data_IF_921689618804
#
_entry.id   IF_921689618804
#
_cell.length_a   1.000
_cell.length_b   1.000
_cell.length_c   1.000
_cell.angle_alpha   90.00
_cell.angle_beta   90.00
_cell.angle_gamma   90.00
#
_symmetry.space_group_name_H-M   'P 1'
#
loop_
_entity.id
_entity.type
_entity.pdbx_description
1 polymer ?
#
# COMPACT_ATOMS: atom_id res chain seq x y z
N UNK A 1 -32.14 14.23 -48.97
CA UNK A 1 -31.86 14.36 -47.85
C UNK A 1 -31.09 12.95 -46.69
N UNK A 2 -29.86 12.68 -47.49
CA UNK A 2 -29.37 11.28 -46.63
C UNK A 2 -29.11 11.48 -45.57
N UNK A 3 -29.52 10.78 -44.37
CA UNK A 3 -29.57 10.68 -43.07
C UNK A 3 -28.17 10.29 -42.69
N UNK A 4 -26.93 10.86 -42.97
CA UNK A 4 -25.58 9.98 -42.65
C UNK A 4 -25.57 9.43 -41.05
N UNK A 5 -25.82 8.75 -40.91
CA UNK A 5 -25.97 7.78 -39.74
C UNK A 5 -24.70 7.38 -39.16
N UNK A 6 -24.48 8.83 -37.94
CA UNK A 6 -23.00 8.17 -37.70
C UNK A 6 -22.57 6.75 -36.92
N UNK A 7 -21.97 5.93 -37.33
CA UNK A 7 -21.30 4.85 -37.34
C UNK A 7 -21.19 4.88 -35.39
N UNK A 8 -20.97 4.26 -34.54
CA UNK A 8 -20.51 4.55 -33.10
C UNK A 8 -19.17 4.29 -33.26
N UNK A 9 -18.27 5.09 -32.87
CA UNK A 9 -16.30 4.55 -33.00
C UNK A 9 -16.50 3.85 -31.89
N UNK A 10 -15.57 2.13 -32.57
CA UNK A 10 -15.96 1.45 -31.55
C UNK A 10 -14.54 1.84 -30.40
N UNK A 11 -14.94 1.57 -29.40
CA UNK A 11 -14.07 2.23 -28.44
C UNK A 11 -12.46 1.52 -28.06
N UNK A 12 -11.34 2.28 -28.42
CA UNK A 12 -10.08 1.66 -29.01
C UNK A 12 -9.42 0.98 -27.75
N UNK A 13 -9.93 -1.15 -28.61
CA UNK A 13 -9.25 -1.99 -27.51
C UNK A 13 -7.59 -1.31 -26.49
N UNK A 14 -8.22 -2.12 -25.25
CA UNK A 14 -7.50 -1.86 -24.25
C UNK A 14 -5.88 -2.14 -24.89
N UNK A 15 -5.53 -1.20 -24.72
CA UNK A 15 -3.48 -1.28 -25.13
C UNK A 15 -3.03 -2.62 -24.03
N UNK A 16 -2.59 -3.31 -24.78
CA UNK A 16 -1.61 -4.44 -24.01
C UNK A 16 -0.43 -3.92 -23.04
N UNK A 17 -0.32 -3.61 -22.22
CA UNK A 17 0.93 -3.35 -21.01
C UNK A 17 1.56 -4.86 -21.30
N UNK A 18 2.73 -3.72 -21.50
CA UNK A 18 4.34 -4.82 -21.38
C UNK A 18 3.78 -5.39 -19.67
N UNK A 19 4.43 -6.43 -19.66
CA UNK A 19 4.59 -7.31 -18.29
C UNK A 19 5.10 -6.60 -17.36
N UNK A 20 5.10 -6.67 -16.05
CA UNK A 20 5.69 -5.47 -14.80
C UNK A 20 6.42 -6.23 -15.08
N UNK A 21 8.03 -5.63 -14.82
CA UNK A 21 9.08 -6.14 -14.76
C UNK A 21 9.02 -6.88 -13.37
N UNK A 22 9.75 -8.09 -13.33
CA UNK A 22 10.14 -9.19 -12.39
C UNK A 22 11.46 -8.45 -11.44
N UNK A 23 11.09 -9.51 -10.32
CA UNK A 23 12.61 -9.35 -8.73
C UNK A 23 13.46 -9.09 -9.94
N UNK A 24 13.82 -10.20 -10.65
CA UNK A 24 15.28 -10.79 -11.10
C UNK A 24 15.77 -9.75 -12.55
N UNK A 25 14.57 -9.44 -12.98
CA UNK A 25 15.07 -8.52 -14.09
C UNK A 25 15.16 -6.86 -13.19
N UNK A 26 14.91 -6.55 -11.88
CA UNK A 26 15.10 -5.65 -11.14
C UNK A 26 16.84 -5.59 -11.00
N UNK A 27 16.75 -6.87 -10.19
CA UNK A 27 18.37 -7.48 -10.13
C UNK A 27 19.60 -7.11 -10.76
N UNK A 28 19.05 -7.30 -11.81
CA UNK A 28 20.17 -7.39 -13.14
C UNK A 28 20.43 -6.54 -13.93
N UNK A 29 19.61 -5.60 -13.67
CA UNK A 29 19.63 -4.04 -14.23
C UNK A 29 19.45 -2.91 -13.54
N UNK A 30 20.90 -2.38 -13.40
CA UNK A 30 21.37 -1.56 -12.53
C UNK A 30 20.45 -0.14 -12.96
N UNK A 31 20.13 0.17 -13.74
CA UNK A 31 18.92 1.78 -13.78
C UNK A 31 17.50 1.14 -13.07
N UNK A 32 17.45 0.21 -13.20
CA UNK A 32 16.27 -0.27 -12.68
C UNK A 32 16.72 -0.35 -10.74
N UNK A 33 17.27 -1.33 -10.60
CA UNK A 33 17.42 -1.56 -9.22
C UNK A 33 17.46 0.38 -8.72
N UNK A 34 18.59 0.91 -9.11
CA UNK A 34 18.37 2.49 -8.31
C UNK A 34 16.92 3.05 -8.68
N UNK A 35 16.71 2.98 -9.23
CA UNK A 35 15.07 3.19 -9.62
C UNK A 35 13.96 2.72 -8.52
N UNK A 36 13.78 1.75 -8.41
CA UNK A 36 13.20 0.84 -7.38
C UNK A 36 13.54 1.09 -6.07
N UNK A 37 15.06 1.33 -5.79
CA UNK A 37 15.45 1.65 -4.35
C UNK A 37 15.38 3.26 -3.96
N UNK A 38 15.48 3.95 -5.04
CA UNK A 38 15.26 5.58 -4.92
C UNK A 38 13.47 5.56 -4.80
N UNK A 39 12.72 5.06 -5.19
CA UNK A 39 11.21 4.82 -5.37
C UNK A 39 11.27 4.75 -3.84
N UNK A 40 11.33 3.26 -3.40
CA UNK A 40 11.28 2.75 -1.70
C UNK A 40 12.01 3.90 -0.78
N UNK A 41 12.98 4.34 -0.67
CA UNK A 41 13.35 5.25 -0.15
C UNK A 41 12.43 6.46 -0.32
N UNK A 42 12.16 7.19 -1.27
CA UNK A 42 11.38 8.36 -1.39
C UNK A 42 9.97 7.85 -0.49
N UNK A 43 9.21 7.06 -0.67
CA UNK A 43 8.28 6.24 -0.01
C UNK A 43 8.29 5.53 1.25
N UNK A 44 9.58 5.14 1.49
CA UNK A 44 9.85 5.21 3.26
C UNK A 44 9.66 6.52 3.88
N UNK A 45 10.38 7.34 3.53
CA UNK A 45 10.49 8.95 3.72
C UNK A 45 8.73 9.48 4.16
N UNK A 46 8.07 9.29 3.04
CA UNK A 46 6.77 10.41 3.21
C UNK A 46 5.99 9.06 4.06
N UNK A 47 6.16 7.87 4.50
CA UNK A 47 5.64 6.65 5.33
C UNK A 47 5.59 7.98 6.69
N UNK A 48 6.55 7.88 6.80
CA UNK A 48 7.33 8.42 8.32
C UNK A 48 6.09 9.26 9.31
N UNK A 49 5.92 10.76 8.57
CA UNK A 49 5.26 11.44 9.53
C UNK A 49 3.39 11.05 9.24
N UNK A 50 3.30 10.27 7.96
CA UNK A 50 2.07 9.46 7.89
C UNK A 50 1.43 8.25 8.98
N UNK A 51 2.46 7.32 9.37
CA UNK A 51 2.67 6.50 10.09
C UNK A 51 1.96 7.30 11.55
N UNK A 52 3.07 8.19 12.13
CA UNK A 52 2.80 9.28 13.07
C UNK A 52 1.29 9.71 13.36
N UNK A 53 1.15 10.27 12.61
CA UNK A 53 -0.71 10.75 12.45
C UNK A 53 -1.67 9.89 12.70
N UNK A 54 -1.52 8.66 11.49
CA UNK A 54 -2.15 7.56 12.06
C UNK A 54 -2.47 7.18 13.52
N UNK A 55 -1.55 7.05 14.09
CA UNK A 55 -1.65 6.13 15.19
C UNK A 55 -1.70 7.18 16.19
N UNK A 56 -1.30 8.67 16.35
CA UNK A 56 -2.42 9.33 17.11
C UNK A 56 -3.83 9.72 17.09
N UNK A 57 -4.22 9.64 15.58
CA UNK A 57 -5.92 9.28 15.63
C UNK A 57 -6.37 7.95 15.91
N UNK A 58 -5.25 6.78 16.05
CA UNK A 58 -6.19 5.82 16.57
C UNK A 58 -5.33 6.24 18.08
N UNK A 59 -4.99 6.80 19.19
CA UNK A 59 -5.11 6.92 20.07
C UNK A 59 -4.01 6.12 20.65
N UNK A 60 -2.91 5.37 19.92
CA UNK A 60 -1.89 4.65 20.37
C UNK A 60 -0.46 4.99 19.91
N UNK A 61 0.62 4.71 20.63
CA UNK A 61 2.29 5.43 20.69
C UNK A 61 2.58 5.31 19.25
N UNK A 62 2.75 6.41 19.03
CA UNK A 62 3.61 6.11 16.89
C UNK A 62 4.27 5.19 16.92
N UNK A 63 5.23 5.09 18.17
CA UNK A 63 5.90 3.44 17.76
C UNK A 63 5.59 2.70 17.08
N UNK A 64 4.19 2.32 17.72
CA UNK A 64 3.34 1.18 17.35
C UNK A 64 2.62 0.94 15.40
N UNK A 65 2.36 2.35 15.49
CA UNK A 65 2.20 2.45 13.69
C UNK A 65 3.31 1.96 12.88
N UNK A 66 4.61 2.96 13.34
CA UNK A 66 6.40 2.80 12.28
C UNK A 66 6.43 1.21 12.60
N UNK A 67 6.54 0.91 13.44
CA UNK A 67 6.76 -0.66 13.56
C UNK A 67 6.03 -1.68 12.67
N UNK A 68 4.37 -1.28 13.12
CA UNK A 68 3.54 -2.15 12.09
C UNK A 68 3.76 -1.85 10.75
N UNK A 69 3.69 -0.32 9.91
CA UNK A 69 4.64 -0.26 8.50
C UNK A 69 5.56 -1.18 8.36
N UNK A 70 6.67 -0.97 9.03
CA UNK A 70 7.93 -1.81 8.73
C UNK A 70 7.94 -3.09 8.34
N UNK A 71 6.37 -4.12 9.87
CA UNK A 71 6.93 -5.20 9.35
C UNK A 71 6.15 -5.15 7.86
N UNK A 72 4.73 -4.67 7.73
CA UNK A 72 4.27 -5.02 6.90
C UNK A 72 4.67 -4.97 5.52
N UNK A 73 5.69 -3.70 5.59
CA UNK A 73 6.36 -3.20 4.09
C UNK A 73 7.43 -4.50 3.84
N UNK A 74 7.91 -5.47 5.25
CA UNK A 74 8.60 -6.20 5.09
C UNK A 74 7.94 -7.81 4.32
N UNK A 75 7.21 -7.98 5.07
CA UNK A 75 6.21 -9.51 4.85
C UNK A 75 5.61 -9.13 3.52
N UNK A 76 5.22 -8.30 3.19
CA UNK A 76 4.43 -7.72 1.52
C UNK A 76 5.62 -7.65 0.76
N UNK A 77 6.50 -7.62 0.98
CA UNK A 77 7.72 -7.42 -0.06
C UNK A 77 8.14 -8.79 -0.73
N UNK A 78 7.83 -10.17 0.42
CA UNK A 78 7.99 -11.22 -0.13
C UNK A 78 6.97 -11.85 -0.44
N UNK A 79 5.81 -11.41 0.40
CA UNK A 79 4.30 -12.63 0.50
C UNK A 79 3.04 -11.90 -0.94
N UNK A 80 3.74 -10.61 -1.04
CA UNK A 80 3.07 -10.08 -2.02
C UNK A 80 2.08 -10.21 -3.50
N UNK A 81 1.13 -9.86 -3.97
CA UNK A 81 0.78 -10.50 -5.23
C UNK A 81 0.66 -9.39 -6.26
N UNK A 82 1.19 -8.29 -6.43
CA UNK A 82 1.30 -7.16 -7.59
C UNK A 82 3.19 -6.22 -7.03
N UNK A 83 3.78 -6.05 -7.59
CA UNK A 83 5.16 -5.77 -7.80
C UNK A 83 4.50 -3.95 -7.32
N UNK A 84 5.54 -3.13 -6.72
CA UNK A 84 5.59 -2.00 -6.73
C UNK A 84 3.95 -1.33 -5.87
N UNK A 85 3.32 -2.25 -5.27
CA UNK A 85 2.71 -1.82 -4.73
C UNK A 85 2.77 -1.63 -3.00
N UNK A 86 2.61 -0.59 -2.29
CA UNK A 86 3.25 -0.55 -1.01
C UNK A 86 1.80 -0.82 0.34
N UNK A 87 2.62 -1.34 1.21
CA UNK A 87 1.36 -1.69 2.45
C UNK A 87 2.00 -1.12 3.63
N UNK A 88 1.16 -0.30 4.66
CA UNK A 88 1.67 0.46 5.77
C UNK A 88 0.34 0.78 6.63
N UNK A 89 0.76 1.16 7.72
CA UNK A 89 -0.27 1.91 8.58
C UNK A 89 -0.83 2.77 7.97
N UNK A 90 -2.52 2.67 8.05
CA UNK A 90 -3.11 3.25 6.88
C UNK A 90 -4.55 3.87 8.03
N UNK A 91 -5.04 5.41 7.48
CA UNK A 91 -6.10 6.07 8.36
C UNK A 91 -6.95 5.02 8.04
N UNK A 92 -7.75 4.33 7.05
CA UNK A 92 -8.72 3.47 6.84
C UNK A 92 -8.92 2.44 8.10
N UNK A 93 -7.39 1.94 8.28
CA UNK A 93 -7.27 0.89 9.11
C UNK A 93 -7.01 1.59 11.07
N UNK A 94 -6.55 3.28 10.84
CA UNK A 94 -6.54 3.97 11.77
C UNK A 94 -8.06 4.05 12.47
N UNK A 95 -8.71 4.57 11.86
CA UNK A 95 -9.81 4.93 12.76
C UNK A 95 -11.13 3.87 12.80
N UNK A 96 -10.81 2.47 12.72
CA UNK A 96 -11.91 1.52 12.44
C UNK A 96 -10.92 0.47 14.01
N UNK A 97 -9.80 1.07 14.28
CA UNK A 97 -9.32 0.72 15.59
C UNK A 97 -9.22 1.75 16.59
N UNK A 98 -9.68 2.88 16.19
CA UNK A 98 -9.95 4.06 17.22
C UNK A 98 -10.68 3.64 18.47
N UNK A 99 -11.94 3.43 18.20
CA UNK A 99 -13.09 2.93 19.26
C UNK A 99 -12.31 1.83 20.23
N UNK A 100 -11.71 0.43 19.38
CA UNK A 100 -11.06 -0.52 19.96
C UNK A 100 -10.22 -0.41 21.13
N UNK A 101 -9.19 0.72 20.86
CA UNK A 101 -8.12 0.85 21.92
C UNK A 101 -8.89 1.87 22.55
N UNK A 102 -9.74 2.78 22.51
CA UNK A 102 -10.41 3.47 23.59
C UNK A 102 -11.51 2.66 24.26
N UNK A 103 -12.14 2.16 24.07
CA UNK A 103 -12.77 0.95 24.67
C UNK A 103 -12.38 -0.21 25.45
N UNK A 104 -11.04 -0.76 25.14
CA UNK A 104 -10.78 -2.50 25.70
C UNK A 104 -9.15 -2.11 25.44
N UNK A 105 -8.71 -0.81 25.07
CA UNK A 105 -7.19 -0.96 25.35
C UNK A 105 -6.43 -1.28 24.54
N UNK A 106 -5.32 -1.75 24.70
CA UNK A 106 -3.88 -2.01 23.37
C UNK A 106 -3.83 -3.93 23.12
N UNK A 107 -4.23 -4.35 24.54
CA UNK A 107 -4.20 -5.58 23.91
C UNK A 107 -5.36 -6.29 23.04
N UNK A 108 -6.36 -5.29 22.99
CA UNK A 108 -7.67 -6.06 22.26
C UNK A 108 -7.61 -5.52 20.58
N UNK A 109 -6.43 -4.14 20.58
CA UNK A 109 -6.12 -3.61 18.98
C UNK A 109 -5.04 -4.85 18.53
N UNK A 110 -3.96 -5.91 19.20
CA UNK A 110 -3.41 -6.99 18.72
C UNK A 110 -4.03 -7.65 18.45
N UNK A 111 -5.08 -8.28 19.02
CA UNK A 111 -5.82 -9.52 18.93
C UNK A 111 -7.20 -8.98 17.93
N UNK A 112 -7.15 -7.91 17.67
CA UNK A 112 -8.51 -7.39 16.16
C UNK A 112 -7.58 -7.45 14.90
N UNK A 113 -5.61 -6.83 14.97
CA UNK A 113 -5.09 -7.06 13.85
C UNK A 113 -4.70 -8.44 13.83
N UNK A 114 -4.47 -9.12 14.48
CA UNK A 114 -4.19 -10.68 14.35
C UNK A 114 -5.53 -11.51 13.40
N UNK A 115 -6.42 -11.09 14.22
CA UNK A 115 -7.80 -11.59 13.15
C UNK A 115 -8.09 -11.83 11.89
N UNK A 116 -7.70 -9.64 12.07
CA UNK A 116 -7.82 -9.42 10.42
C UNK A 116 -7.13 -9.79 9.82
N UNK A 117 -6.23 -10.43 10.07
CA UNK A 117 -4.90 -11.10 9.26
C UNK A 117 -5.06 -12.48 9.00
N UNK A 118 -6.40 -13.10 9.40
CA UNK A 118 -6.37 -14.32 9.37
C UNK A 118 -7.59 -14.41 8.15
#
# INVERSE_FOLDING_TARGET
MASSASLPTAAPAPAVRPPSPTVLEALRSPRLLSREVLAGLVVALALIPEAISFSIIAGVDPRVGLFSSFVMAVSIAFLGGRPAMITAATGAVALVVAPVVRDHGLDYLIATVILGGL
#
